data_IF_049891984011
#
_entry.id   IF_049891984011
#
_cell.length_a   1.000
_cell.length_b   1.000
_cell.length_c   1.000
_cell.angle_alpha   90.00
_cell.angle_beta   90.00
_cell.angle_gamma   90.00
#
_symmetry.space_group_name_H-M   'P 1'
#
loop_
_entity.id
_entity.type
_entity.pdbx_description
1 polymer ?
#
# COMPACT_ATOMS: atom_id res chain seq x y z
N UNK A 1 -18.52 -3.02 14.73
CA UNK A 1 -18.19 -1.73 14.26
C UNK A 1 -19.33 -1.31 12.94
N UNK A 2 -19.65 -0.04 13.28
CA UNK A 2 -20.04 0.64 11.77
C UNK A 2 -19.96 0.11 10.48
N UNK A 3 -20.49 -0.26 9.35
CA UNK A 3 -19.87 -0.03 7.90
C UNK A 3 -19.46 1.02 7.82
N UNK A 4 -18.28 1.76 7.40
CA UNK A 4 -17.88 2.28 7.08
C UNK A 4 -18.30 2.71 5.67
N UNK A 5 -18.85 3.82 5.07
CA UNK A 5 -19.61 4.23 4.04
C UNK A 5 -18.13 4.80 3.03
N UNK A 6 -18.30 4.02 2.25
CA UNK A 6 -17.59 4.52 0.75
C UNK A 6 -18.36 5.39 -0.06
N UNK A 7 -17.62 6.81 -0.52
CA UNK A 7 -18.44 7.27 -0.99
C UNK A 7 -18.96 6.66 -2.93
N UNK A 8 -19.93 7.11 -3.32
CA UNK A 8 -20.55 6.36 -4.57
C UNK A 8 -19.40 7.11 -5.93
N UNK A 9 -19.09 5.76 -6.21
CA UNK A 9 -18.12 5.43 -7.86
C UNK A 9 -16.58 5.70 -7.61
N UNK A 10 -16.23 5.57 -5.90
CA UNK A 10 -15.06 5.62 -5.25
C UNK A 10 -14.63 3.64 -5.44
N UNK A 11 -13.74 3.32 -5.70
CA UNK A 11 -13.00 1.99 -5.85
C UNK A 11 -12.77 1.99 -3.77
N UNK A 12 -13.28 0.92 -3.64
CA UNK A 12 -13.46 0.72 -2.16
C UNK A 12 -12.42 -0.01 -1.61
N UNK A 13 -11.42 -0.20 -2.44
CA UNK A 13 -9.83 -1.27 -2.31
C UNK A 13 -9.14 0.42 -1.88
N UNK A 14 -9.21 0.88 -2.79
CA UNK A 14 -8.45 2.34 -3.17
C UNK A 14 -8.68 2.90 -2.19
N UNK A 15 -9.65 3.49 -1.83
CA UNK A 15 -10.10 4.01 -0.69
C UNK A 15 -9.36 3.72 0.93
N UNK A 16 -9.61 2.56 1.01
CA UNK A 16 -9.13 1.27 2.46
C UNK A 16 -7.52 1.68 2.56
N UNK A 17 -6.77 1.63 1.07
CA UNK A 17 -5.28 1.56 1.24
C UNK A 17 -4.91 3.18 1.52
N UNK A 18 -5.36 4.14 0.51
CA UNK A 18 -5.07 5.64 1.60
C UNK A 18 -5.44 5.77 2.67
N UNK A 19 -6.33 4.89 3.39
CA UNK A 19 -6.82 5.03 4.43
C UNK A 19 -5.41 4.62 5.58
N UNK A 20 -4.92 3.13 4.68
CA UNK A 20 -4.05 2.35 5.21
C UNK A 20 -2.92 2.72 5.54
N UNK A 21 -2.45 4.16 4.79
CA UNK A 21 -0.63 4.29 4.62
C UNK A 21 -0.07 4.78 5.64
N UNK A 22 -0.47 4.97 6.68
CA UNK A 22 -0.03 5.65 7.88
C UNK A 22 0.41 3.93 9.03
N UNK A 23 -0.70 2.97 8.53
CA UNK A 23 0.03 1.81 9.29
C UNK A 23 1.54 1.00 8.50
N UNK A 24 1.56 1.73 7.13
CA UNK A 24 2.64 0.96 6.61
C UNK A 24 3.92 2.27 6.42
N UNK A 25 3.98 2.71 6.85
CA UNK A 25 4.77 4.35 6.79
C UNK A 25 6.29 3.51 6.88
N UNK A 26 6.32 2.56 7.57
CA UNK A 26 7.76 2.27 7.50
C UNK A 26 7.99 1.45 6.21
N UNK A 27 7.54 0.84 5.50
CA UNK A 27 7.63 -0.40 4.62
C UNK A 27 7.66 0.72 3.48
N UNK A 28 7.19 1.59 3.53
CA UNK A 28 7.34 2.93 2.78
C UNK A 28 8.50 3.58 2.87
N UNK A 29 8.85 3.92 3.90
CA UNK A 29 10.18 4.39 3.99
C UNK A 29 10.96 3.20 3.45
N UNK A 30 11.01 2.04 3.75
CA UNK A 30 12.02 0.90 2.69
C UNK A 30 12.18 0.99 1.75
N UNK A 31 10.67 1.22 0.88
CA UNK A 31 10.80 0.82 -0.49
C UNK A 31 11.13 2.46 -1.02
N UNK A 32 11.03 3.26 -0.16
CA UNK A 32 11.63 4.71 -0.55
C UNK A 32 13.15 4.45 -0.90
N UNK A 33 13.82 4.14 -0.02
CA UNK A 33 15.11 4.31 0.24
C UNK A 33 16.15 3.30 -0.87
N UNK A 34 15.09 1.89 -0.84
CA UNK A 34 15.62 1.52 -2.10
C UNK A 34 15.48 2.00 -3.36
N UNK A 35 14.67 2.74 -3.64
CA UNK A 35 14.26 3.33 -5.14
C UNK A 35 15.20 4.71 -4.99
N UNK A 36 15.53 4.84 -4.16
CA UNK A 36 16.73 6.02 -4.33
C UNK A 36 17.80 4.95 -4.40
N UNK A 37 18.49 4.28 -3.99
CA UNK A 37 19.51 3.36 -4.38
C UNK A 37 19.34 3.43 -5.71
N UNK A 38 18.42 2.30 -6.42
CA UNK A 38 18.78 1.80 -7.60
C UNK A 38 18.19 3.12 -8.27
N UNK A 39 17.60 3.91 -7.98
CA UNK A 39 17.87 5.12 -8.87
C UNK A 39 19.64 5.77 -8.47
N UNK A 40 19.96 5.51 -7.76
CA UNK A 40 21.34 6.49 -7.71
C UNK A 40 22.70 5.36 -8.26
N UNK A 41 22.05 4.37 -8.99
CA UNK A 41 23.31 3.35 -9.44
C UNK A 41 22.58 2.75 -11.40
N UNK A 42 23.03 3.79 -11.77
CA UNK A 42 22.35 3.47 -13.31
C UNK A 42 22.62 2.24 -13.77
N UNK A 43 23.61 1.16 -13.45
CA UNK A 43 24.13 0.16 -13.61
C UNK A 43 24.26 -1.51 -12.35
N UNK A 44 22.94 -0.98 -11.87
CA UNK A 44 22.92 -1.90 -10.70
C UNK A 44 22.07 -3.28 -11.57
N UNK A 45 22.01 -4.31 -10.53
CA UNK A 45 21.07 -5.28 -11.12
C UNK A 45 20.00 -5.66 -10.00
N UNK A 46 20.05 -4.34 -8.77
CA UNK A 46 19.42 -4.50 -7.78
C UNK A 46 18.21 -3.98 -8.02
N UNK A 47 16.56 -4.54 -7.90
CA UNK A 47 15.17 -4.30 -7.70
C UNK A 47 14.34 -4.11 -6.27
N UNK A 48 13.47 -3.58 -6.35
CA UNK A 48 12.97 -2.73 -5.40
C UNK A 48 11.48 -3.94 -5.07
N UNK A 49 11.31 -4.81 -5.68
CA UNK A 49 10.61 -5.89 -5.90
C UNK A 49 9.69 -6.29 -4.62
N UNK A 50 11.00 -7.05 -3.70
CA UNK A 50 10.57 -7.42 -2.31
C UNK A 50 10.01 -6.33 -1.13
N UNK A 51 10.83 -5.14 -1.14
CA UNK A 51 9.99 -4.20 -0.38
C UNK A 51 8.81 -3.49 -1.17
N UNK A 52 8.37 -3.77 -2.38
CA UNK A 52 7.55 -3.27 -3.03
C UNK A 52 6.13 -4.12 -2.36
N UNK A 53 6.59 -5.60 -2.52
CA UNK A 53 5.35 -6.43 -2.11
C UNK A 53 4.80 -6.43 -0.41
N UNK A 54 6.20 -6.11 -0.03
CA UNK A 54 6.34 -6.25 1.49
C UNK A 54 4.84 -4.75 1.70
N UNK A 55 5.12 -3.65 1.10
CA UNK A 55 4.75 -2.58 1.35
C UNK A 55 3.19 -3.00 0.93
N UNK A 56 2.98 -3.51 -0.38
CA UNK A 56 1.11 -3.98 -0.63
C UNK A 56 0.74 -4.42 0.13
N UNK A 57 1.37 -5.66 0.79
CA UNK A 57 1.01 -6.79 1.51
C UNK A 57 0.28 -5.84 2.83
N UNK A 58 0.97 -5.36 3.54
CA UNK A 58 0.75 -4.42 4.44
C UNK A 58 -0.31 -3.72 4.19
N UNK A 59 -0.64 -2.79 3.28
CA UNK A 59 -2.12 -2.13 2.93
C UNK A 59 -2.77 -2.69 2.75
N UNK A 60 -2.77 -3.71 2.36
CA UNK A 60 -3.66 -4.81 1.63
C UNK A 60 -4.27 -5.46 3.22
N UNK A 61 -3.53 -6.03 3.99
CA UNK A 61 -3.56 -6.73 5.58
C UNK A 61 -4.98 -5.50 6.42
N UNK A 62 -3.93 -4.17 5.99
CA UNK A 62 -5.17 -3.49 6.64
C UNK A 62 -6.78 -3.25 5.49
N UNK A 63 -6.70 -2.90 4.61
CA UNK A 63 -7.75 -2.62 3.55
C UNK A 63 -8.84 -3.80 3.18
N UNK A 64 -8.22 -5.20 2.45
CA UNK A 64 -9.04 -5.39 2.27
C UNK A 64 -10.43 -6.11 3.03
N UNK A 65 -9.68 -7.32 4.63
CA UNK A 65 -11.09 -6.35 5.67
C UNK A 65 -12.28 -5.86 5.44
N UNK A 66 -12.03 -4.21 4.92
CA UNK A 66 -12.66 -3.21 5.42
C UNK A 66 -13.57 -3.16 3.81
N UNK A 67 -13.02 -3.60 2.75
CA UNK A 67 -13.36 -2.99 1.16
C UNK A 67 -14.56 -4.34 1.33
N UNK A 68 -13.27 -5.63 1.44
CA UNK A 68 -14.75 -6.33 1.63
C UNK A 68 -16.34 -6.34 2.24
N UNK A 69 -15.84 -5.88 3.32
CA UNK A 69 -17.37 -5.01 4.24
C UNK A 69 -17.92 -3.84 3.93
N UNK A 70 -17.37 -3.27 2.71
CA UNK A 70 -17.85 -1.73 1.97
C UNK A 70 -18.66 -2.06 0.71
N UNK A 71 -18.70 -3.84 0.44
CA UNK A 71 -19.10 -4.07 -0.99
C UNK A 71 -20.64 -4.25 -1.05
N UNK A 72 -20.88 -3.67 -1.81
CA UNK A 72 -22.88 -3.99 -1.98
C UNK A 72 -23.28 -5.23 -2.68
#
# INVERSE_FOLDING_TARGET
>A
MPKEEVPEGVDQLTYFREQCEHKVAHLKSILEECNERVRSKPKTTEICHMEMIDYVEGLDHCAKPKAFKALK
#
